data_IF_597995944448
#
_entry.id   IF_597995944448
#
_cell.length_a   1.000
_cell.length_b   1.000
_cell.length_c   1.000
_cell.angle_alpha   90.00
_cell.angle_beta   90.00
_cell.angle_gamma   90.00
#
_symmetry.space_group_name_H-M   'P 1'
#
loop_
_entity.id
_entity.type
_entity.pdbx_description
1 polymer ?
#
# COMPACT_ATOMS: atom_id res chain seq x y z
N UNK A 1 -4.03 -1.05 -22.55
CA UNK A 1 -3.91 -1.92 -20.92
C UNK A 1 -3.91 -0.81 -19.52
N UNK A 2 -4.35 -0.97 -18.65
CA UNK A 2 -3.70 0.14 -17.67
C UNK A 2 -2.01 -0.30 -17.84
N UNK A 3 -1.09 0.21 -17.68
CA UNK A 3 0.29 0.53 -17.44
C UNK A 3 0.68 1.80 -16.25
N UNK A 4 0.81 1.19 -14.61
CA UNK A 4 1.70 2.46 -14.05
C UNK A 4 2.89 2.27 -13.94
N UNK A 5 3.29 3.63 -14.36
CA UNK A 5 4.35 4.38 -14.99
C UNK A 5 5.38 4.75 -13.26
N UNK A 6 6.20 4.49 -13.15
CA UNK A 6 7.18 4.97 -11.91
C UNK A 6 7.53 6.17 -12.11
N UNK A 7 7.43 7.27 -11.34
CA UNK A 7 6.67 7.40 -9.56
C UNK A 7 5.19 7.04 -10.26
N UNK A 8 4.29 6.91 -9.08
CA UNK A 8 2.86 6.86 -9.25
C UNK A 8 2.21 6.88 -7.70
N UNK A 9 0.59 6.99 -8.18
CA UNK A 9 0.12 7.18 -6.53
C UNK A 9 -1.50 6.93 -6.94
N UNK A 10 -1.63 6.12 -6.36
CA UNK A 10 -2.92 5.56 -6.73
C UNK A 10 -4.28 5.66 -5.24
N UNK A 11 -5.39 5.68 -5.74
CA UNK A 11 -6.29 5.22 -4.15
C UNK A 11 -7.27 4.24 -4.84
N UNK A 12 -7.48 3.30 -3.94
CA UNK A 12 -8.80 2.53 -3.88
C UNK A 12 -9.10 2.78 -2.71
N UNK A 13 -10.48 2.92 -2.75
CA UNK A 13 -11.63 3.50 -2.14
C UNK A 13 -12.99 2.83 -2.16
N UNK A 14 -13.11 2.73 -1.50
CA UNK A 14 -14.75 1.78 -1.45
C UNK A 14 -15.45 0.97 0.42
N UNK A 15 -16.83 1.06 0.21
CA UNK A 15 -17.00 0.47 1.65
C UNK A 15 -16.10 -0.78 2.14
N UNK A 16 -16.35 -1.08 3.25
CA UNK A 16 -16.36 -2.13 4.17
C UNK A 16 -16.59 -3.59 3.42
N UNK A 17 -15.66 -4.29 2.87
CA UNK A 17 -16.23 -5.43 2.49
C UNK A 17 -16.28 -5.40 1.14
N UNK A 18 -16.06 -4.65 0.06
CA UNK A 18 -16.23 -4.40 -0.77
C UNK A 18 -14.81 -5.13 -2.15
N UNK A 19 -13.74 -5.77 -1.68
CA UNK A 19 -13.10 -6.40 -2.09
C UNK A 19 -11.72 -5.69 -2.16
N UNK A 20 -11.54 -4.17 -1.19
CA UNK A 20 -10.49 -3.31 -2.16
C UNK A 20 -9.14 -4.21 -1.37
N UNK A 21 -8.79 -4.66 -0.14
CA UNK A 21 -8.11 -6.11 -0.10
C UNK A 21 -7.61 -6.95 -1.18
N UNK A 22 -8.57 -7.52 -1.49
CA UNK A 22 -8.43 -8.37 -2.67
C UNK A 22 -8.09 -7.81 -3.64
N UNK A 23 -8.01 -6.43 -4.37
CA UNK A 23 -7.92 -5.73 -5.14
C UNK A 23 -6.38 -5.66 -4.91
N UNK A 24 -5.76 -4.87 -3.90
CA UNK A 24 -3.89 -4.65 -3.76
C UNK A 24 -3.81 -5.99 -3.77
N UNK A 25 -3.79 -7.42 -2.94
CA UNK A 25 -3.25 -8.10 -3.38
C UNK A 25 -3.44 -8.67 -4.82
N UNK A 26 -4.26 -8.92 -5.75
CA UNK A 26 -3.81 -9.15 -7.13
C UNK A 26 -3.20 -8.23 -7.79
N UNK A 27 -3.23 -7.02 -7.30
CA UNK A 27 -2.47 -6.09 -8.42
C UNK A 27 -0.87 -6.23 -8.04
N UNK A 28 -1.00 -6.32 -6.49
CA UNK A 28 0.94 -7.10 -6.12
C UNK A 28 1.09 -8.17 -6.63
N UNK A 29 -0.04 -9.45 -6.85
CA UNK A 29 0.53 -10.62 -7.64
C UNK A 29 0.29 -10.70 -9.26
N UNK A 30 0.18 -9.67 -9.49
CA UNK A 30 0.16 -9.23 -11.32
C UNK A 30 1.27 -7.86 -11.62
N UNK A 31 2.00 -7.36 -10.38
CA UNK A 31 2.68 -6.21 -10.67
C UNK A 31 3.20 -6.42 -11.43
N UNK A 32 4.25 -7.78 -11.98
CA UNK A 32 5.40 -7.03 -12.92
C UNK A 32 4.67 -6.77 -14.38
N UNK A 33 3.35 -7.67 -14.35
CA UNK A 33 2.63 -7.19 -16.19
C UNK A 33 2.12 -5.55 -15.81
N UNK A 34 1.78 -4.99 -14.57
CA UNK A 34 0.82 -4.19 -14.65
C UNK A 34 1.70 -2.71 -14.46
N UNK A 35 3.14 -2.93 -14.16
CA UNK A 35 4.17 -1.84 -13.72
C UNK A 35 5.64 -1.82 -14.52
N UNK A 36 5.91 -0.52 -14.99
CA UNK A 36 6.76 -0.91 -15.60
C UNK A 36 8.21 -0.90 -15.20
N UNK A 37 8.30 -0.90 -13.63
CA UNK A 37 9.89 -1.11 -12.74
C UNK A 37 9.35 -2.73 -12.05
N UNK A 38 10.27 -3.11 -11.59
CA UNK A 38 10.33 -3.95 -10.57
C UNK A 38 10.70 -3.49 -9.51
N UNK A 39 9.46 -3.43 -8.31
CA UNK A 39 9.60 -2.97 -6.99
C UNK A 39 10.69 -3.73 -6.29
N UNK A 40 11.61 -3.65 -5.79
CA UNK A 40 12.84 -3.82 -4.80
C UNK A 40 12.39 -4.20 -3.50
N UNK A 41 11.55 -3.10 -2.73
CA UNK A 41 10.65 -3.19 -1.84
C UNK A 41 9.88 -2.63 -2.00
N UNK A 42 8.14 -3.87 -1.36
CA UNK A 42 7.30 -3.82 -1.00
C UNK A 42 6.71 -3.64 0.99
N UNK A 43 6.30 -2.16 1.63
CA UNK A 43 6.16 -2.21 2.46
C UNK A 43 4.16 -2.07 2.47
N UNK A 44 3.86 -2.92 3.37
CA UNK A 44 1.89 -2.72 3.62
C UNK A 44 2.33 -2.74 4.76
N UNK A 45 2.08 -1.37 5.40
CA UNK A 45 1.22 -0.47 6.59
C UNK A 45 -0.47 -0.67 7.07
N UNK A 46 -0.48 -1.81 7.98
CA UNK A 46 -2.41 -1.91 7.88
C UNK A 46 -2.37 -1.59 9.53
N UNK A 47 -3.69 -1.74 10.10
CA UNK A 47 -4.35 -1.48 11.24
C UNK A 47 -4.62 -2.58 11.83
N UNK A 48 -5.22 -3.54 11.01
CA UNK A 48 -5.94 -4.75 11.62
C UNK A 48 -4.88 -5.94 10.76
N UNK A 49 -4.89 -7.55 10.82
CA UNK A 49 -3.94 -8.05 10.37
C UNK A 49 -5.19 -8.94 9.35
N UNK A 50 -5.53 -9.26 8.05
CA UNK A 50 -6.22 -9.69 7.43
C UNK A 50 -5.85 -11.20 6.99
N UNK A 51 -6.42 -12.11 6.41
CA UNK A 51 -5.99 -13.79 6.21
C UNK A 51 -5.34 -13.61 5.11
N UNK A 52 -5.76 -12.45 4.33
CA UNK A 52 -5.21 -12.58 2.84
C UNK A 52 -4.01 -12.03 2.96
N UNK A 53 -3.50 -11.17 3.62
CA UNK A 53 -1.78 -10.88 3.83
C UNK A 53 -0.88 -11.99 4.01
N UNK A 54 -0.39 -12.65 3.13
CA UNK A 54 0.27 -14.14 2.93
C UNK A 54 1.14 -13.87 1.55
N UNK A 55 1.24 -12.95 1.04
CA UNK A 55 1.79 -12.47 -0.26
C UNK A 55 3.35 -12.44 -0.05
N UNK A 56 4.43 -13.13 -0.67
CA UNK A 56 5.83 -13.46 -0.40
C UNK A 56 6.33 -12.33 -1.04
N UNK A 57 7.65 -11.76 -0.02
CA UNK A 57 7.99 -10.08 -0.65
C UNK A 57 7.19 -9.06 -0.42
N UNK A 58 6.93 -8.99 0.23
CA UNK A 58 5.45 -8.25 0.86
C UNK A 58 6.34 -7.92 2.25
N UNK A 59 6.59 -6.45 3.14
CA UNK A 59 7.03 -6.17 4.19
C UNK A 59 5.82 -5.75 5.25
N UNK A 60 5.02 -6.43 5.80
CA UNK A 60 3.98 -5.94 6.85
C UNK A 60 4.34 -5.12 7.65
N UNK A 61 4.14 -3.81 8.18
CA UNK A 61 4.38 -3.31 9.07
C UNK A 61 2.92 -2.15 9.69
N UNK A 62 2.33 -2.80 11.03
CA UNK A 62 1.55 -2.16 12.01
C UNK A 62 1.54 -0.87 12.08
N UNK A 63 0.83 0.01 12.17
CA UNK A 63 0.73 1.47 12.30
C UNK A 63 1.28 2.36 11.13
N UNK A 64 1.87 3.22 10.99
CA UNK A 64 1.85 4.73 10.49
C UNK A 64 3.10 4.42 9.89
N UNK A 65 3.75 3.85 8.72
CA UNK A 65 5.01 4.12 8.21
C UNK A 65 6.27 5.18 8.51
N UNK A 66 6.85 5.12 8.91
CA UNK A 66 8.13 5.54 9.15
C UNK A 66 8.66 6.36 7.73
N UNK A 67 8.17 7.78 7.08
CA UNK A 67 9.07 8.21 5.91
C UNK A 67 9.56 8.57 5.36
N UNK A 68 10.68 7.85 6.36
CA UNK A 68 12.51 7.93 6.09
C UNK A 68 12.65 6.71 5.77
N UNK A 69 11.55 5.59 5.77
CA UNK A 69 12.17 4.31 4.52
C UNK A 69 11.75 4.49 3.40
N UNK A 70 11.05 5.76 2.96
CA UNK A 70 11.08 5.62 1.56
C UNK A 70 11.95 6.73 0.92
N UNK A 71 12.91 7.11 1.33
CA UNK A 71 14.19 7.64 1.10
C UNK A 71 15.35 6.18 0.24
N UNK A 72 15.17 6.23 -0.88
CA UNK A 72 16.66 5.34 -1.45
C UNK A 72 16.63 5.69 -3.16
N UNK A 73 17.33 4.98 -3.35
CA UNK A 73 17.74 4.59 -4.40
C UNK A 73 17.25 3.93 -5.47
N UNK A 74 16.43 3.22 -5.15
CA UNK A 74 15.92 2.42 -6.16
C UNK A 74 13.91 2.19 -5.61
N UNK A 75 13.26 1.60 -7.08
CA UNK A 75 12.05 1.74 -6.62
C UNK A 75 11.27 0.77 -5.73
N UNK A 76 10.67 1.35 -4.62
CA UNK A 76 9.85 1.20 -3.67
C UNK A 76 8.21 1.14 -3.84
N UNK A 77 7.76 0.38 -3.04
CA UNK A 77 6.04 0.08 -3.26
C UNK A 77 5.60 0.60 -2.02
N UNK A 78 4.72 1.99 -1.18
CA UNK A 78 3.85 1.50 -0.31
C UNK A 78 2.69 1.48 -0.29
N UNK A 79 2.40 0.86 0.69
CA UNK A 79 0.81 0.61 0.79
C UNK A 79 0.49 0.79 2.11
N UNK A 80 -0.79 1.95 2.15
CA UNK A 80 -1.09 2.37 3.68
C UNK A 80 -2.93 2.41 3.87
N UNK A 81 -2.76 1.15 4.37
CA UNK A 81 -3.65 -0.45 5.46
C UNK A 81 -4.89 0.43 6.28
N UNK A 82 -5.87 1.27 5.96
CA UNK A 82 -6.84 1.60 6.67
C UNK A 82 -5.94 1.91 8.33
N UNK A 83 -5.51 2.84 8.36
CA UNK A 83 -4.92 3.02 9.64
C UNK A 83 -6.02 4.53 10.38
N UNK A 84 -7.06 4.46 10.27
CA UNK A 84 -7.52 5.40 10.77
C UNK A 84 -8.13 5.74 12.25
N UNK A 85 -7.65 4.37 12.50
CA UNK A 85 -8.16 4.44 14.08
C UNK A 85 -6.55 4.97 15.04
N UNK A 86 -5.55 4.98 14.54
CA UNK A 86 -4.66 5.93 15.21
C UNK A 86 -4.34 7.10 15.37
N UNK A 87 -5.37 7.80 14.56
CA UNK A 87 -5.37 9.25 14.29
C UNK A 87 -5.77 10.11 15.58
N UNK A 88 -5.40 9.79 16.54
CA UNK A 88 -5.54 10.75 18.01
C UNK A 88 -5.05 11.85 17.95
N UNK A 89 -5.19 12.99 17.15
CA UNK A 89 -5.27 14.08 16.61
C UNK A 89 -3.63 14.50 16.04
N UNK A 90 -3.04 14.06 15.34
CA UNK A 90 -1.95 14.32 14.34
C UNK A 90 -2.21 14.93 12.83
N UNK A 91 -2.59 14.11 12.54
CA UNK A 91 -2.83 13.90 11.39
C UNK A 91 -4.23 15.03 10.67
N UNK A 92 -3.63 16.15 10.47
CA UNK A 92 -4.38 17.14 9.74
C UNK A 92 -3.37 17.64 8.27
N UNK A 93 -3.81 16.96 7.46
CA UNK A 93 -3.09 17.49 5.98
C UNK A 93 -2.06 16.37 6.01
N UNK A 94 -2.61 15.13 5.60
CA UNK A 94 -1.88 14.71 4.55
C UNK A 94 -2.94 13.52 3.88
N UNK A 95 -3.10 13.74 2.45
CA UNK A 95 -3.57 12.83 1.61
C UNK A 95 -3.52 11.43 1.49
N UNK A 96 -3.80 10.50 2.24
CA UNK A 96 -3.44 9.24 2.66
C UNK A 96 -4.47 8.31 2.01
N UNK A 97 -4.46 7.38 1.46
CA UNK A 97 -5.30 6.35 0.78
C UNK A 97 -6.04 5.70 2.02
N UNK A 98 -7.55 5.61 1.36
CA UNK A 98 -8.68 5.61 2.51
C UNK A 98 -8.81 4.15 1.96
N UNK A 99 -8.44 3.03 2.83
CA UNK A 99 -9.47 1.73 2.93
C UNK A 99 -10.09 1.49 4.26
#
# INVERSE_FOLDING_TARGET
>A
MIHFVHPFTAIVAGPSGCGKTNFVTNFLKYRKELCNVDFKEIIWCYDEMQPLYNLENVNYSQGIPDLSLIDGNYPRLLIIDDLMRESGGRLGKVNAIYL
#
